data_IF_928515496621
#
_entry.id   IF_928515496621
#
_cell.length_a   1.000
_cell.length_b   1.000
_cell.length_c   1.000
_cell.angle_alpha   90.00
_cell.angle_beta   90.00
_cell.angle_gamma   90.00
#
_symmetry.space_group_name_H-M   'P 1'
#
loop_
_entity.id
_entity.type
_entity.pdbx_description
1 polymer ?
#
# COMPACT_ATOMS: atom_id res chain seq x y z
N UNK A 1 35.64 8.94 17.72
CA UNK A 1 34.76 8.86 17.07
C UNK A 1 33.60 9.45 16.86
N UNK A 2 33.41 10.13 15.72
CA UNK A 2 32.20 10.96 15.97
C UNK A 2 30.43 9.78 16.11
N UNK A 3 29.82 10.61 17.20
CA UNK A 3 28.93 9.66 17.33
C UNK A 3 27.68 9.15 16.17
N UNK A 4 27.56 10.22 15.30
CA UNK A 4 27.13 9.60 13.96
C UNK A 4 27.35 8.29 13.36
N UNK A 5 29.09 8.11 13.29
CA UNK A 5 29.81 6.86 13.22
C UNK A 5 29.86 6.07 13.48
N UNK A 6 29.16 6.44 14.78
CA UNK A 6 29.14 4.60 15.72
C UNK A 6 28.17 4.07 15.51
N UNK A 7 26.68 5.27 15.41
CA UNK A 7 25.56 4.76 15.16
C UNK A 7 25.45 4.10 13.72
N UNK A 8 26.36 4.53 12.57
CA UNK A 8 25.58 3.88 11.29
C UNK A 8 26.72 2.28 11.63
N UNK A 9 27.44 2.27 12.04
CA UNK A 9 28.28 0.95 12.40
C UNK A 9 27.76 0.38 13.41
N UNK A 10 26.89 0.59 14.26
CA UNK A 10 25.79 -0.51 14.65
C UNK A 10 24.45 -0.70 13.83
N UNK A 11 24.34 0.25 13.07
CA UNK A 11 23.00 -0.38 12.09
C UNK A 11 23.35 -1.32 11.02
N UNK A 12 24.85 -1.29 10.26
CA UNK A 12 25.48 -2.46 9.88
C UNK A 12 25.55 -3.49 10.18
N UNK A 13 25.58 -3.31 11.61
CA UNK A 13 25.98 -5.11 12.53
C UNK A 13 24.63 -5.63 13.06
N UNK A 14 23.61 -4.70 12.72
CA UNK A 14 22.00 -5.06 12.93
C UNK A 14 22.19 -5.64 11.29
N UNK A 15 22.15 -5.13 10.43
CA UNK A 15 21.41 -5.34 8.97
C UNK A 15 22.18 -6.74 8.59
N UNK A 16 23.55 -6.54 9.21
CA UNK A 16 24.89 -7.94 9.34
C UNK A 16 24.11 -9.60 10.23
N UNK A 17 22.78 -9.04 10.83
CA UNK A 17 22.85 -10.08 11.97
C UNK A 17 23.65 -10.42 13.38
N UNK A 18 24.24 -8.94 13.46
CA UNK A 18 25.59 -9.11 14.48
C UNK A 18 24.67 -8.58 15.75
N UNK A 19 23.54 -9.06 16.02
CA UNK A 19 22.50 -8.23 17.24
C UNK A 19 23.34 -7.97 18.34
N UNK A 20 24.55 -9.31 19.14
CA UNK A 20 25.52 -8.79 19.90
C UNK A 20 26.75 -7.66 20.10
N UNK A 21 26.75 -7.56 18.64
CA UNK A 21 27.73 -6.38 18.40
C UNK A 21 27.31 -5.21 18.10
N UNK A 22 25.52 -4.91 17.56
CA UNK A 22 24.86 -3.72 17.34
C UNK A 22 24.71 -3.20 18.58
N UNK A 23 24.39 -4.12 19.65
CA UNK A 23 23.87 -3.64 21.16
C UNK A 23 25.18 -3.10 22.21
N UNK A 24 26.38 -3.68 21.67
CA UNK A 24 27.52 -3.18 23.01
C UNK A 24 27.37 -2.05 22.24
N UNK A 25 27.27 -1.87 20.60
CA UNK A 25 27.91 0.07 20.34
C UNK A 25 26.76 0.78 20.98
N UNK A 26 25.24 0.59 20.80
CA UNK A 26 24.47 1.31 21.23
C UNK A 26 24.30 1.55 22.92
N UNK A 27 24.87 0.70 23.52
CA UNK A 27 24.77 0.82 24.84
C UNK A 27 26.29 1.80 25.50
N UNK A 28 27.24 1.27 24.41
CA UNK A 28 28.53 2.52 24.68
C UNK A 28 27.76 3.82 24.27
N UNK A 29 26.75 4.42 22.97
CA UNK A 29 26.80 5.31 22.89
C UNK A 29 25.46 6.01 23.39
N UNK A 30 24.44 5.30 23.85
CA UNK A 30 23.85 5.91 25.46
C UNK A 30 24.73 6.15 26.47
N UNK A 31 25.70 5.04 26.51
CA UNK A 31 26.14 5.50 28.26
C UNK A 31 26.82 7.21 27.84
N UNK A 32 27.68 7.56 26.55
CA UNK A 32 27.61 8.46 26.70
C UNK A 32 26.96 9.76 26.15
N UNK A 33 25.83 9.55 25.66
CA UNK A 33 25.26 10.87 24.59
C UNK A 33 24.01 10.36 25.03
N UNK A 34 23.25 9.46 26.45
CA UNK A 34 22.15 9.83 26.69
C UNK A 34 20.90 10.40 27.02
N UNK A 35 21.40 11.83 26.81
CA UNK A 35 20.36 12.78 26.89
C UNK A 35 20.63 13.18 25.82
N UNK A 36 20.85 13.15 24.46
CA UNK A 36 20.83 13.56 23.00
C UNK A 36 19.56 13.13 22.39
N UNK A 37 18.23 13.63 22.29
CA UNK A 37 17.28 13.01 21.98
C UNK A 37 17.56 12.43 20.12
N UNK A 38 18.65 13.00 19.44
CA UNK A 38 18.65 12.33 17.93
C UNK A 38 19.30 11.04 18.08
N UNK A 39 19.81 11.04 19.19
CA UNK A 39 20.89 9.65 19.79
C UNK A 39 19.56 8.49 20.31
N UNK A 40 18.72 8.72 20.85
CA UNK A 40 17.52 7.84 21.38
C UNK A 40 16.83 7.70 20.28
N UNK A 41 16.41 8.73 19.65
CA UNK A 41 15.83 8.80 17.97
C UNK A 41 16.07 7.69 17.39
N UNK A 42 17.20 7.29 17.21
CA UNK A 42 17.77 7.03 15.82
C UNK A 42 18.23 5.71 16.89
N UNK A 43 18.12 5.42 17.74
CA UNK A 43 18.83 3.70 18.33
C UNK A 43 17.17 2.92 18.56
N UNK A 44 15.87 3.80 19.15
CA UNK A 44 14.96 3.33 19.00
C UNK A 44 14.08 2.87 17.59
N UNK A 45 14.73 3.88 16.45
CA UNK A 45 14.34 3.74 15.51
C UNK A 45 15.23 2.43 14.45
N UNK A 46 16.11 2.23 14.42
CA UNK A 46 17.21 1.37 14.32
C UNK A 46 16.64 -0.33 14.39
N UNK A 47 16.38 -0.16 15.96
CA UNK A 47 16.01 -1.56 17.15
C UNK A 47 14.64 -1.97 16.84
N UNK A 48 13.31 -0.84 16.54
CA UNK A 48 12.03 -0.92 15.81
C UNK A 48 12.09 -1.19 14.94
N UNK A 49 12.63 -0.66 13.74
CA UNK A 49 12.70 -0.88 12.23
C UNK A 49 13.59 -2.44 11.94
N UNK A 50 14.22 -3.05 12.74
CA UNK A 50 15.05 -4.83 12.63
C UNK A 50 14.21 -5.44 13.66
N UNK A 51 12.62 -5.42 14.21
CA UNK A 51 12.00 -5.53 15.24
C UNK A 51 12.39 -6.25 16.40
N UNK A 52 13.09 -5.48 16.77
CA UNK A 52 14.84 -6.23 18.36
C UNK A 52 13.78 -5.42 19.43
N UNK A 53 12.45 -5.62 19.78
CA UNK A 53 11.29 -4.59 20.00
C UNK A 53 12.19 -5.31 22.21
N UNK A 54 12.11 -6.34 22.52
CA UNK A 54 12.73 -6.32 23.71
C UNK A 54 14.27 -5.78 24.17
N UNK A 55 15.06 -5.66 23.30
CA UNK A 55 16.37 -4.92 23.42
C UNK A 55 15.84 -3.72 23.67
N UNK A 56 15.03 -2.85 22.27
CA UNK A 56 14.50 -1.52 22.20
C UNK A 56 13.94 -1.00 23.98
N UNK A 57 12.93 -1.74 24.09
CA UNK A 57 12.47 -1.77 25.87
C UNK A 57 13.60 -1.50 26.79
N UNK A 58 14.67 -2.51 26.88
CA UNK A 58 15.17 -2.86 27.73
C UNK A 58 16.51 -1.63 28.04
N UNK A 59 16.74 -1.05 26.38
CA UNK A 59 17.72 0.12 26.46
C UNK A 59 17.15 1.07 26.68
N UNK A 60 16.04 1.36 26.29
CA UNK A 60 15.47 3.30 26.05
C UNK A 60 14.89 3.27 27.01
N UNK A 61 13.61 1.98 28.01
CA UNK A 61 12.74 2.55 28.81
C UNK A 61 13.33 3.35 29.84
N UNK A 62 14.66 2.67 30.54
CA UNK A 62 15.28 3.43 31.74
C UNK A 62 15.53 4.82 31.70
N UNK A 63 16.27 5.16 30.09
CA UNK A 63 17.15 6.35 30.01
C UNK A 63 16.05 7.23 29.11
N UNK A 64 14.48 7.15 29.25
CA UNK A 64 13.40 8.10 28.23
C UNK A 64 12.98 9.42 29.44
N UNK A 65 12.90 10.16 28.91
CA UNK A 65 12.40 11.37 29.77
C UNK A 65 11.65 12.37 28.33
N UNK A 66 10.61 12.16 28.92
CA UNK A 66 9.83 13.27 27.65
C UNK A 66 9.89 14.28 27.36
N UNK A 67 10.63 15.40 28.35
CA UNK A 67 10.37 16.66 28.29
C UNK A 67 12.39 16.90 27.93
N UNK A 68 13.22 15.96 28.21
CA UNK A 68 14.87 15.63 27.41
C UNK A 68 14.78 15.14 26.26
N UNK A 69 13.81 14.29 25.70
CA UNK A 69 14.04 13.64 24.62
C UNK A 69 13.15 13.77 23.49
N UNK A 70 12.18 14.50 23.89
CA UNK A 70 11.59 14.99 23.26
C UNK A 70 9.94 13.96 22.53
N UNK A 71 9.34 13.38 21.64
CA UNK A 71 8.31 12.88 21.37
C UNK A 71 8.59 11.40 20.60
N UNK A 72 9.77 11.92 19.13
CA UNK A 72 10.25 10.96 18.46
C UNK A 72 10.82 9.44 19.24
N UNK A 73 10.93 9.08 20.37
CA UNK A 73 11.69 8.26 20.56
C UNK A 73 10.78 7.31 22.16
N UNK A 74 10.05 8.50 22.27
CA UNK A 74 8.32 8.14 22.91
C UNK A 74 7.69 7.61 22.34
N UNK A 75 7.54 7.90 20.97
CA UNK A 75 6.72 7.32 20.16
C UNK A 75 6.91 5.66 19.99
N UNK A 76 8.56 5.48 19.49
CA UNK A 76 9.00 3.96 19.55
C UNK A 76 8.61 3.45 20.42
N UNK A 77 9.17 3.78 21.85
CA UNK A 77 8.39 2.87 22.53
C UNK A 77 7.34 2.52 23.15
N UNK A 78 6.49 3.86 22.86
CA UNK A 78 4.97 3.30 22.98
C UNK A 78 4.60 2.17 21.63
N UNK A 79 5.18 1.94 20.74
CA UNK A 79 4.61 0.90 19.81
C UNK A 79 5.38 -0.14 20.03
N UNK A 80 6.58 -0.21 20.28
CA UNK A 80 7.45 -1.38 21.15
C UNK A 80 6.52 -1.66 22.32
N UNK A 81 5.81 -1.09 23.08
CA UNK A 81 5.05 -1.78 24.27
C UNK A 81 3.82 -2.55 23.92
N UNK A 82 3.16 -1.62 22.72
CA UNK A 82 2.11 -2.38 22.07
C UNK A 82 2.53 -3.84 20.91
N UNK A 83 3.32 -3.84 20.51
CA UNK A 83 4.25 -5.18 19.79
C UNK A 83 4.53 -5.85 21.02
N UNK A 84 5.01 -5.69 21.86
CA UNK A 84 5.19 -6.44 23.20
C UNK A 84 3.56 -7.09 23.82
N UNK A 85 2.93 -6.71 23.84
CA UNK A 85 1.18 -6.79 24.75
C UNK A 85 1.51 -6.34 25.60
N UNK A 86 2.17 -4.88 26.23
CA UNK A 86 2.36 -4.54 27.11
C UNK A 86 1.53 -3.45 27.06
N UNK A 87 0.40 -3.48 27.62
CA UNK A 87 -1.55 -2.44 27.37
C UNK A 87 -1.05 -1.59 28.14
N UNK A 88 -0.74 -2.04 29.56
CA UNK A 88 -0.23 -1.15 30.81
C UNK A 88 0.81 0.08 30.52
N UNK A 89 1.79 -0.92 29.86
CA UNK A 89 3.14 0.40 29.80
C UNK A 89 3.05 1.40 28.65
N UNK A 90 2.19 0.56 27.88
CA UNK A 90 1.71 1.09 26.45
C UNK A 90 0.54 2.93 26.84
N UNK A 91 0.10 2.03 27.75
CA UNK A 91 -0.76 3.47 28.45
C UNK A 91 -0.09 4.60 28.94
N UNK A 92 0.71 4.09 29.94
CA UNK A 92 1.79 4.95 30.52
C UNK A 92 2.30 5.81 29.90
N UNK A 93 2.94 5.09 28.89
CA UNK A 93 3.90 6.12 27.86
C UNK A 93 3.07 6.89 26.83
N UNK A 94 1.49 6.68 26.58
CA UNK A 94 0.81 7.63 25.87
C UNK A 94 0.33 8.59 26.76
N UNK A 95 0.25 8.74 28.21
CA UNK A 95 -0.25 9.58 29.02
C UNK A 95 1.08 10.38 29.26
N UNK A 96 2.45 10.26 29.40
CA UNK A 96 3.87 11.39 29.02
C UNK A 96 3.59 11.72 27.88
N UNK A 97 3.55 11.18 27.07
CA UNK A 97 3.59 11.73 25.76
C UNK A 97 2.10 12.95 25.69
N UNK A 98 1.24 12.35 26.05
CA UNK A 98 -0.25 13.37 25.84
C UNK A 98 0.13 14.42 27.21
N UNK A 99 0.93 14.52 27.70
CA UNK A 99 1.60 15.72 28.49
C UNK A 99 2.29 16.87 28.52
N UNK A 100 2.74 16.18 27.19
CA UNK A 100 3.88 17.38 26.54
C UNK A 100 3.28 18.65 25.42
N UNK A 101 1.09 18.00 25.77
CA UNK A 101 0.87 19.24 25.07
C UNK A 101 0.74 19.57 23.73
N UNK A 102 1.66 18.79 22.79
CA UNK A 102 1.74 19.29 21.39
C UNK A 102 0.66 18.88 20.52
N UNK A 103 -0.06 19.73 20.26
CA UNK A 103 -0.77 19.55 19.05
C UNK A 103 -0.62 18.66 17.90
N UNK A 104 0.58 18.42 17.38
CA UNK A 104 0.69 18.22 16.28
C UNK A 104 1.05 16.65 16.74
N UNK A 105 0.48 16.11 17.77
CA UNK A 105 0.45 14.40 18.72
C UNK A 105 -0.57 14.56 18.62
N UNK A 106 -1.66 15.24 18.63
CA UNK A 106 -2.92 14.71 19.14
C UNK A 106 -3.53 13.68 18.47
N UNK A 107 -3.68 13.50 17.16
CA UNK A 107 -4.37 12.64 16.01
C UNK A 107 -3.76 11.50 16.46
N UNK A 108 -2.29 11.23 16.56
CA UNK A 108 -1.52 9.99 16.22
C UNK A 108 -1.57 9.62 18.24
N UNK A 109 -1.74 10.08 18.95
CA UNK A 109 -1.90 9.93 20.37
C UNK A 109 -3.52 8.66 20.74
N UNK A 110 -4.33 9.75 19.94
CA UNK A 110 -5.80 9.57 19.84
C UNK A 110 -5.74 7.87 19.20
N UNK A 111 -5.17 7.94 18.09
CA UNK A 111 -5.23 6.77 16.90
C UNK A 111 -4.05 4.87 18.32
N UNK A 112 -3.24 5.49 19.20
CA UNK A 112 -2.34 5.04 20.08
C UNK A 112 -3.63 4.69 20.92
N UNK A 113 -4.76 5.08 21.88
CA UNK A 113 -5.88 5.41 22.30
C UNK A 113 -6.35 4.39 22.14
N UNK A 114 -6.97 4.16 21.43
CA UNK A 114 -7.27 2.84 20.27
C UNK A 114 -7.10 1.64 20.33
N UNK A 115 -5.77 1.78 19.88
CA UNK A 115 -4.86 0.42 19.95
C UNK A 115 -4.91 0.12 21.31
N UNK A 116 -4.34 0.46 22.10
CA UNK A 116 -4.68 0.13 23.84
C UNK A 116 -5.82 0.00 24.28
N UNK A 117 -7.16 0.18 23.92
CA UNK A 117 -8.12 0.02 24.32
C UNK A 117 -8.67 -1.24 24.14
N UNK A 118 -8.58 -1.24 22.08
CA UNK A 118 -8.32 -2.78 21.69
C UNK A 118 -7.47 -3.92 22.10
N UNK A 119 -6.06 -3.98 22.30
CA UNK A 119 -5.57 -4.69 23.20
C UNK A 119 -6.12 -5.33 24.42
N UNK A 120 -6.26 -3.90 25.57
CA UNK A 120 -6.89 -4.43 26.53
C UNK A 120 -8.11 -5.00 26.62
N UNK A 121 -9.57 -4.77 25.57
CA UNK A 121 -10.47 -5.54 25.39
C UNK A 121 -10.61 -7.14 25.12
N UNK A 122 -9.15 -7.23 24.22
CA UNK A 122 -8.68 -8.37 23.82
C UNK A 122 -8.12 -9.20 24.97
N UNK A 123 -7.67 -8.98 25.93
CA UNK A 123 -7.27 -9.65 27.13
C UNK A 123 -8.72 -9.82 28.09
N UNK A 124 -9.13 -8.92 28.25
CA UNK A 124 -10.93 -9.06 28.75
C UNK A 124 -11.50 -10.61 28.85
N UNK A 125 -11.36 -10.59 27.25
CA UNK A 125 -12.29 -11.33 26.32
C UNK A 125 -11.79 -13.22 26.56
N UNK A 126 -11.05 -13.05 27.15
CA UNK A 126 -10.10 -14.42 27.45
C UNK A 126 -9.58 -14.33 28.70
N UNK A 127 -10.66 -14.67 29.92
CA UNK A 127 -10.58 -14.82 31.10
C UNK A 127 -9.62 -15.92 31.74
N UNK A 128 -9.48 -16.90 31.03
CA UNK A 128 -8.86 -18.39 31.35
C UNK A 128 -7.23 -18.37 30.48
N UNK A 129 -6.54 -17.26 30.28
CA UNK A 129 -5.39 -17.70 30.45
C UNK A 129 -4.95 -16.84 31.28
N UNK A 130 -4.60 -17.99 32.67
CA UNK A 130 -3.55 -17.35 33.35
C UNK A 130 -2.23 -17.73 33.94
N UNK A 131 -1.71 -17.70 32.35
CA UNK A 131 -0.36 -17.90 32.29
C UNK A 131 0.49 -16.57 31.84
N UNK A 132 0.67 -16.00 32.42
CA UNK A 132 2.51 -15.41 32.37
C UNK A 132 3.13 -16.35 32.16
N UNK A 133 3.50 -16.12 30.90
CA UNK A 133 4.38 -16.71 30.08
C UNK A 133 5.56 -16.85 30.98
N UNK A 134 6.14 -18.20 31.30
CA UNK A 134 7.70 -18.06 32.25
C UNK A 134 8.90 -17.79 31.47
N UNK A 135 8.87 -16.49 32.37
CA UNK A 135 10.93 -16.18 32.01
C UNK A 135 11.48 -17.34 31.51
N UNK A 136 11.65 -17.54 30.18
CA UNK A 136 12.37 -18.61 30.09
C UNK A 136 12.05 -19.66 29.15
N UNK A 137 10.87 -19.37 28.21
CA UNK A 137 10.82 -19.95 26.71
C UNK A 137 11.67 -18.98 25.77
N UNK A 138 12.67 -19.90 25.07
CA UNK A 138 13.30 -19.47 23.83
C UNK A 138 12.59 -18.90 23.09
N UNK A 139 12.03 -17.82 23.03
CA UNK A 139 11.75 -17.04 21.53
C UNK A 139 12.08 -17.44 20.73
N UNK A 140 11.77 -18.48 19.84
CA UNK A 140 11.70 -18.29 18.57
C UNK A 140 11.92 -16.65 18.46
N UNK A 141 13.00 -16.02 17.56
CA UNK A 141 13.24 -15.29 17.23
C UNK A 141 11.60 -14.53 16.30
N UNK A 142 10.78 -13.35 16.41
CA UNK A 142 9.62 -13.18 15.69
C UNK A 142 9.98 -13.14 14.27
N UNK A 143 9.06 -14.47 13.51
CA UNK A 143 9.56 -13.85 12.22
C UNK A 143 9.53 -12.59 11.34
N UNK A 144 11.00 -12.66 11.01
CA UNK A 144 11.31 -11.20 10.66
C UNK A 144 9.63 -10.50 9.77
N UNK A 145 9.46 -9.26 10.31
CA UNK A 145 8.19 -8.48 10.27
C UNK A 145 8.55 -7.99 8.79
N UNK A 146 7.78 -8.78 8.10
CA UNK A 146 7.90 -8.94 6.70
C UNK A 146 7.37 -7.42 6.18
N UNK A 147 8.73 -6.62 5.54
CA UNK A 147 8.86 -5.50 5.09
C UNK A 147 7.68 -5.24 4.33
N UNK A 148 6.77 -4.43 4.10
CA UNK A 148 5.64 -4.29 3.07
C UNK A 148 6.64 -4.02 1.86
N UNK A 149 6.73 -4.17 0.57
CA UNK A 149 7.37 -3.72 -0.74
C UNK A 149 6.41 -3.00 -1.01
N UNK A 150 6.88 -1.70 -1.65
CA UNK A 150 5.71 -1.02 -2.99
C UNK A 150 5.93 -1.49 -4.15
N UNK A 151 4.73 -2.24 -4.78
CA UNK A 151 5.20 -2.62 -6.83
C UNK A 151 4.39 -0.87 -6.93
N UNK A 152 5.65 -0.89 -8.20
CA UNK A 152 4.94 0.86 -8.48
C UNK A 152 4.42 0.62 -9.69
N UNK A 153 3.40 1.06 -10.40
CA UNK A 153 2.77 0.84 -12.00
C UNK A 153 2.64 1.91 -12.31
N UNK A 154 3.61 2.75 -13.21
CA UNK A 154 3.39 3.99 -13.76
C UNK A 154 3.04 4.44 -15.10
N UNK A 155 2.35 2.64 -15.54
CA UNK A 155 1.54 3.40 -17.16
C UNK A 155 0.37 1.83 -16.72
N UNK A 156 -0.74 2.28 -17.70
CA UNK A 156 -1.78 1.51 -17.44
C UNK A 156 -1.37 -0.16 -17.65
N UNK A 157 -2.03 -1.09 -16.77
CA UNK A 157 -1.56 -2.15 -16.32
C UNK A 157 -1.59 -3.40 -17.51
N UNK A 158 -2.32 -2.72 -18.42
CA UNK A 158 -2.74 -3.78 -19.41
C UNK A 158 -1.98 -3.14 -20.65
N UNK A 159 -1.46 -2.26 -20.47
CA UNK A 159 -0.13 -1.86 -21.25
C UNK A 159 1.15 -2.62 -21.61
N UNK A 160 1.76 -3.23 -21.05
CA UNK A 160 2.82 -4.25 -20.62
C UNK A 160 2.69 -5.48 -21.50
N UNK A 161 3.29 -5.32 -22.14
CA UNK A 161 3.22 -6.60 -23.55
C UNK A 161 2.79 -5.89 -24.28
N UNK A 162 2.46 -4.29 -24.60
CA UNK A 162 2.53 -4.23 -25.85
C UNK A 162 3.65 -2.84 -26.12
N UNK A 163 4.47 -3.48 -25.55
CA UNK A 163 5.64 -1.78 -25.81
C UNK A 163 6.26 -1.46 -27.47
N UNK A 164 6.24 -2.57 -28.03
CA UNK A 164 6.54 -2.35 -29.81
C UNK A 164 5.35 -1.49 -30.11
N UNK A 165 4.27 -1.30 -29.60
CA UNK A 165 2.98 -0.07 -29.92
C UNK A 165 3.17 0.67 -29.39
N UNK A 166 3.78 1.51 -28.46
CA UNK A 166 3.78 2.40 -27.35
C UNK A 166 3.39 3.85 -28.05
N UNK A 167 4.07 4.04 -28.84
CA UNK A 167 3.31 5.70 -29.77
C UNK A 167 2.50 6.09 -30.68
N UNK A 168 1.84 4.66 -30.46
CA UNK A 168 0.22 4.70 -30.75
C UNK A 168 -0.65 4.59 -29.62
N UNK A 169 -0.53 3.73 -28.40
CA UNK A 169 -0.98 3.48 -27.45
C UNK A 169 -1.33 4.63 -26.19
N UNK A 170 0.34 5.24 -26.14
CA UNK A 170 0.63 6.27 -25.09
C UNK A 170 0.46 7.51 -25.72
N UNK A 171 0.36 8.38 -24.62
CA UNK A 171 0.67 10.01 -25.10
C UNK A 171 2.15 10.14 -24.67
N UNK A 172 2.72 11.19 -25.89
CA UNK A 172 4.44 11.76 -25.79
C UNK A 172 4.18 12.52 -24.03
N UNK A 173 5.34 11.62 -23.46
CA UNK A 173 5.85 12.15 -22.19
C UNK A 173 5.78 13.64 -21.86
N UNK A 174 6.03 14.47 -22.86
CA UNK A 174 6.64 15.48 -22.76
C UNK A 174 6.60 16.54 -21.77
N UNK A 175 7.20 17.81 -21.24
CA UNK A 175 6.99 18.52 -20.42
C UNK A 175 7.00 17.83 -18.71
N UNK A 176 7.15 18.86 -17.84
CA UNK A 176 6.95 19.26 -16.23
C UNK A 176 5.19 19.08 -15.94
N UNK A 177 5.37 18.05 -15.45
CA UNK A 177 3.94 17.04 -15.16
C UNK A 177 4.12 17.03 -13.72
N UNK A 178 3.20 17.52 -12.68
CA UNK A 178 2.39 17.39 -11.64
C UNK A 178 2.43 15.54 -10.93
N UNK A 179 3.47 15.36 -10.08
CA UNK A 179 3.96 13.44 -9.49
C UNK A 179 2.70 13.47 -8.60
N UNK A 180 1.66 11.95 -8.85
CA UNK A 180 0.98 12.08 -7.87
C UNK A 180 0.82 10.34 -7.63
N UNK A 181 1.15 9.88 -6.42
CA UNK A 181 0.22 8.52 -6.56
C UNK A 181 -0.94 8.20 -5.67
N UNK A 182 -1.19 6.97 -6.07
CA UNK A 182 -2.43 6.62 -6.00
C UNK A 182 -2.03 5.47 -4.81
N UNK A 183 -2.48 5.72 -3.88
CA UNK A 183 -2.24 4.00 -3.03
C UNK A 183 -3.30 3.10 -2.85
N UNK A 184 -2.78 1.79 -2.37
CA UNK A 184 -3.80 0.95 -1.92
C UNK A 184 -4.57 1.02 -0.95
N UNK A 185 -6.19 1.07 -1.30
CA UNK A 185 -7.21 1.18 -0.81
C UNK A 185 -7.39 0.43 0.60
N UNK A 186 -7.35 0.75 1.62
CA UNK A 186 -7.43 0.08 2.93
C UNK A 186 -9.36 -0.15 3.12
N UNK A 187 -8.98 -1.61 3.85
CA UNK A 187 -10.36 -2.09 3.53
C UNK A 187 -10.71 -2.61 5.28
N UNK A 188 -10.78 -1.35 6.01
CA UNK A 188 -11.45 -1.12 7.48
C UNK A 188 -12.44 -2.00 7.38
N UNK A 189 -12.55 -2.56 8.49
CA UNK A 189 -13.80 -3.67 9.28
C UNK A 189 -14.42 -4.79 8.01
N UNK A 190 -13.55 -4.77 7.16
CA UNK A 190 -13.95 -6.21 5.98
C UNK A 190 -13.82 -6.97 6.69
N UNK A 191 -12.54 -7.84 7.24
CA UNK A 191 -11.85 -8.80 7.38
C UNK A 191 -11.97 -8.73 8.89
N UNK A 192 -11.99 -10.29 9.34
CA UNK A 192 -11.63 -9.96 10.88
C UNK A 192 -9.98 -10.54 11.11
N UNK A 193 -9.47 -11.04 9.89
CA UNK A 193 -8.08 -10.79 10.07
C UNK A 193 -7.30 -10.33 8.75
N UNK A 194 -6.79 -9.78 8.47
CA UNK A 194 -6.24 -9.01 7.05
C UNK A 194 -5.08 -10.17 6.73
N UNK A 195 -4.33 -10.81 7.78
CA UNK A 195 -3.19 -11.87 7.96
C UNK A 195 -3.37 -12.94 6.79
N UNK A 196 -4.57 -13.32 7.29
CA UNK A 196 -5.03 -15.16 7.16
C UNK A 196 -5.63 -14.49 5.66
N UNK A 197 -6.28 -13.37 5.47
CA UNK A 197 -7.45 -13.35 4.39
C UNK A 197 -6.55 -12.88 3.00
N UNK A 198 -5.41 -12.42 3.45
CA UNK A 198 -3.67 -12.10 2.77
C UNK A 198 -3.33 -13.31 1.98
N UNK A 199 -3.33 -14.73 2.29
CA UNK A 199 -2.94 -16.22 2.14
C UNK A 199 -4.33 -16.94 1.35
N UNK A 200 -5.54 -16.49 1.37
CA UNK A 200 -6.27 -17.19 0.48
C UNK A 200 -6.44 -16.23 -0.69
N UNK A 201 -7.15 -16.99 -1.59
CA UNK A 201 -7.27 -16.41 -2.86
C UNK A 201 -8.31 -15.26 -3.18
N UNK A 202 -7.62 -14.15 -3.98
CA UNK A 202 -7.91 -12.55 -3.96
C UNK A 202 -9.59 -12.86 -4.38
N UNK A 203 -10.69 -12.05 -2.94
CA UNK A 203 -12.09 -12.06 -3.46
C UNK A 203 -12.01 -10.45 -3.63
N UNK A 204 -13.01 -10.49 -4.19
CA UNK A 204 -13.39 -8.57 -4.80
C UNK A 204 -13.06 -7.53 -3.78
N UNK A 205 -12.70 -7.74 -2.48
CA UNK A 205 -12.49 -6.55 -1.60
C UNK A 205 -10.88 -6.32 -1.99
N UNK A 206 -10.27 -7.21 -2.22
CA UNK A 206 -8.90 -7.63 -2.12
C UNK A 206 -8.48 -6.66 -3.28
N UNK A 207 -9.47 -7.40 -4.53
CA UNK A 207 -9.29 -7.10 -5.93
C UNK A 207 -9.51 -5.87 -5.95
N UNK A 208 -10.49 -4.99 -6.05
CA UNK A 208 -11.01 -3.49 -5.58
C UNK A 208 -9.86 -2.70 -4.84
N UNK A 209 -9.31 -2.80 -3.98
CA UNK A 209 -8.19 -2.39 -3.35
C UNK A 209 -7.39 -2.03 -4.00
N UNK A 210 -6.84 -2.78 -5.05
CA UNK A 210 -5.86 -2.99 -5.64
C UNK A 210 -6.01 -2.09 -7.41
N UNK A 211 -7.20 -2.18 -7.59
CA UNK A 211 -7.87 -2.13 -9.23
C UNK A 211 -7.79 -0.49 -9.16
N UNK A 212 -8.49 0.04 -7.67
CA UNK A 212 -9.18 1.52 -7.77
C UNK A 212 -7.97 2.23 -8.29
N UNK A 213 -6.87 2.40 -7.66
CA UNK A 213 -5.17 3.10 -7.55
C UNK A 213 -4.66 2.99 -8.87
N UNK A 214 -4.89 1.74 -9.71
CA UNK A 214 -4.87 1.59 -11.04
C UNK A 214 -5.31 2.56 -11.98
N UNK A 215 -6.87 2.19 -11.45
CA UNK A 215 -8.04 3.05 -13.01
C UNK A 215 -7.84 4.62 -12.58
N UNK A 216 -7.74 4.93 -11.20
CA UNK A 216 -7.14 6.40 -10.99
C UNK A 216 -5.81 6.57 -11.63
N UNK A 217 -4.33 6.14 -11.10
CA UNK A 217 -3.74 5.99 -12.26
C UNK A 217 -3.58 6.21 -13.53
N UNK A 218 -4.03 5.15 -14.41
CA UNK A 218 -4.17 5.41 -15.95
C UNK A 218 -4.97 6.00 -15.97
N UNK A 219 -6.43 6.76 -15.44
CA UNK A 219 -7.04 8.32 -15.72
C UNK A 219 -5.94 9.23 -15.71
N UNK A 220 -5.22 9.32 -14.69
CA UNK A 220 -4.08 10.36 -14.77
C UNK A 220 -2.78 10.40 -15.68
N UNK A 221 -2.58 9.23 -16.07
CA UNK A 221 -1.54 9.28 -17.39
C UNK A 221 -2.09 9.06 -18.05
N UNK A 222 -2.99 9.76 -18.88
CA UNK A 222 -3.89 10.33 -20.17
C UNK A 222 -3.98 11.46 -20.19
N UNK A 223 -3.26 12.31 -18.66
CA UNK A 223 -3.41 13.86 -18.81
C UNK A 223 -2.31 14.51 -19.19
N UNK A 224 -2.20 15.56 -19.88
CA UNK A 224 -1.28 16.07 -19.75
C UNK A 224 -0.38 16.96 -18.78
N UNK A 225 -0.86 16.86 -17.72
CA UNK A 225 -0.85 17.59 -16.06
C UNK A 225 0.23 16.92 -15.07
N UNK A 226 -0.51 15.69 -15.13
CA UNK A 226 0.25 14.72 -14.03
C UNK A 226 0.85 13.82 -14.96
N UNK A 227 2.05 13.22 -14.32
CA UNK A 227 2.77 11.64 -13.96
C UNK A 227 2.20 10.68 -13.02
N UNK A 228 1.60 9.65 -12.94
CA UNK A 228 0.78 9.33 -11.90
C UNK A 228 1.92 7.82 -11.69
N UNK A 229 1.23 7.42 -10.12
CA UNK A 229 2.04 6.44 -10.56
C UNK A 229 0.84 5.32 -9.16
N UNK A 230 0.65 4.29 -9.33
CA UNK A 230 -0.48 3.63 -8.13
C UNK A 230 1.18 2.82 -7.60
N UNK A 231 0.70 2.68 -5.71
CA UNK A 231 1.74 2.02 -5.27
C UNK A 231 1.30 0.75 -4.69
N UNK A 232 0.99 -0.34 -4.92
CA UNK A 232 0.43 -1.83 -4.74
C UNK A 232 1.83 -2.13 -3.28
N UNK A 233 1.43 -2.50 -2.88
CA UNK A 233 1.76 -3.63 -1.36
C UNK A 233 1.85 -5.02 -1.33
N UNK A 234 3.10 -5.08 -1.25
CA UNK A 234 3.47 -6.61 -1.27
C UNK A 234 4.46 -6.85 -0.17
N UNK A 235 4.27 -8.38 0.64
CA UNK A 235 4.76 -8.34 1.93
C UNK A 235 5.83 -9.89 1.32
N UNK A 236 7.20 -9.57 1.74
CA UNK A 236 8.45 -10.62 0.75
C UNK A 236 8.15 -11.42 2.07
N UNK A 237 7.95 -12.75 1.95
CA UNK A 237 8.19 -13.67 3.44
C UNK A 237 9.96 -13.99 2.83
N UNK A 238 9.89 -14.25 4.25
CA UNK A 238 11.72 -14.30 4.28
C UNK A 238 12.19 -15.67 3.98
N UNK A 239 11.46 -16.35 3.38
CA UNK A 239 11.96 -18.10 2.66
C UNK A 239 10.50 -18.77 2.12
N UNK A 240 10.11 -17.35 1.54
CA UNK A 240 8.48 -17.78 0.73
C UNK A 240 8.39 -16.60 -0.47
N UNK A 241 7.01 -17.01 -1.15
CA UNK A 241 6.90 -16.07 -2.10
C UNK A 241 6.49 -14.75 -1.68
N UNK A 242 6.41 -13.92 -2.57
CA UNK A 242 5.68 -12.21 -1.42
C UNK A 242 4.12 -12.63 -2.01
N UNK A 243 3.34 -12.06 -0.85
CA UNK A 243 2.14 -12.18 -0.61
C UNK A 243 1.54 -10.70 -0.64
N UNK A 244 0.63 -11.11 -1.59
CA UNK A 244 -0.35 -9.35 -1.12
C UNK A 244 -0.84 -8.63 0.14
N UNK A 245 -0.25 -7.85 0.63
CA UNK A 245 -0.76 -7.54 1.54
C UNK A 245 -1.83 -6.41 1.99
N UNK A 246 -3.01 -6.29 2.47
CA UNK A 246 -3.76 -6.18 2.56
C UNK A 246 -3.87 -4.91 3.58
N UNK A 247 -4.80 -3.53 4.12
CA UNK A 247 -4.81 -3.27 4.93
C UNK A 247 -6.07 -2.75 6.06
N UNK A 248 -5.88 -3.33 6.92
CA UNK A 248 -7.22 -2.55 7.80
C UNK A 248 -7.67 -1.27 8.27
N UNK A 249 -6.01 -0.28 8.50
CA UNK A 249 -6.14 1.01 8.93
C UNK A 249 -5.63 1.78 7.59
N UNK A 250 -6.29 2.99 7.88
CA UNK A 250 -6.25 3.90 7.13
C UNK A 250 -4.91 4.26 6.88
N UNK A 251 -4.04 4.81 5.59
CA UNK A 251 -2.57 4.94 5.82
C UNK A 251 -2.24 6.67 6.95
N UNK A 252 -1.28 6.25 7.30
CA UNK A 252 -0.93 7.33 8.39
C UNK A 252 -0.17 8.03 8.05
N UNK A 253 0.36 9.64 8.51
CA UNK A 253 1.00 10.40 7.87
C UNK A 253 2.58 9.98 7.65
N UNK A 254 2.94 9.00 8.18
CA UNK A 254 4.52 8.72 8.38
C UNK A 254 4.90 7.20 7.30
N UNK A 255 2.95 7.12 6.65
CA UNK A 255 3.45 6.06 5.54
C UNK A 255 2.88 6.63 4.48
N UNK A 256 2.70 8.43 4.71
CA UNK A 256 2.78 8.82 3.38
C UNK A 256 4.16 9.57 3.03
N UNK A 257 5.04 9.58 4.16
CA UNK A 257 6.65 10.46 4.47
C UNK A 257 7.31 8.97 3.49
N UNK A 258 7.21 7.79 4.23
CA UNK A 258 7.82 6.88 3.57
C UNK A 258 7.51 6.73 2.00
N UNK A 259 6.39 6.75 1.39
CA UNK A 259 5.68 6.83 0.16
C UNK A 259 6.63 7.57 -0.35
N UNK A 260 6.57 9.07 -0.57
CA UNK A 260 6.99 10.10 -0.86
C UNK A 260 8.49 9.86 -0.83
N UNK A 261 9.22 9.71 0.05
CA UNK A 261 10.74 9.26 0.11
C UNK A 261 11.23 8.23 -0.43
N UNK A 262 10.51 7.09 -0.30
CA UNK A 262 11.10 6.01 -1.45
C UNK A 262 10.74 6.00 -2.79
N UNK A 263 9.86 7.46 -3.30
CA UNK A 263 9.06 7.39 -4.86
C UNK A 263 10.54 7.98 -5.42
N UNK A 264 10.84 7.80 -6.12
CA UNK A 264 12.12 8.16 -6.96
C UNK A 264 11.27 9.61 -8.02
N UNK A 265 12.07 10.80 -7.96
CA UNK A 265 11.88 11.76 -8.01
C UNK A 265 11.25 12.92 -7.57
N UNK A 266 10.52 12.07 -6.05
CA UNK A 266 9.69 12.77 -5.15
C UNK A 266 8.10 12.76 -6.11
N UNK A 267 7.05 13.54 -5.16
CA UNK A 267 5.82 13.31 -4.98
C UNK A 267 5.16 14.70 -5.06
N UNK A 268 4.43 15.35 -5.63
CA UNK A 268 3.59 16.45 -5.72
C UNK A 268 1.82 15.98 -4.34
N UNK A 269 1.50 14.92 -5.03
CA UNK A 269 0.61 14.01 -4.23
C UNK A 269 0.20 13.23 -4.22
N UNK A 270 -0.39 12.81 -2.91
CA UNK A 270 -0.85 11.08 -2.90
C UNK A 270 -2.68 11.15 -1.94
N UNK A 271 -3.12 9.90 -3.26
CA UNK A 271 -4.47 9.75 -2.89
C UNK A 271 -4.28 8.49 -2.06
N UNK A 272 -5.11 8.26 -0.77
CA UNK A 272 -4.85 7.41 -0.19
C UNK A 272 -6.41 6.90 -0.03
N UNK A 273 -7.04 5.75 0.17
CA UNK A 273 -8.49 5.58 0.82
C UNK A 273 -9.06 4.78 1.76
N UNK A 274 -10.20 4.24 1.95
CA UNK A 274 -10.29 3.70 3.20
C UNK A 274 -11.90 2.89 2.48
N UNK A 275 -12.18 1.42 2.45
CA UNK A 275 -13.26 1.08 1.88
C UNK A 275 -13.71 0.48 3.35
N UNK A 276 -14.90 0.56 3.52
CA UNK A 276 -15.68 -0.03 4.32
C UNK A 276 -17.18 0.10 4.47
N UNK A 277 -17.64 -0.49 5.06
CA UNK A 277 -19.31 -1.39 5.13
C UNK A 277 -20.11 -0.68 6.18
N UNK A 278 -21.36 -0.17 5.89
CA UNK A 278 -22.19 0.51 6.55
C UNK A 278 -23.27 -0.17 6.23
N UNK A 279 -24.16 -0.63 6.97
CA UNK A 279 -26.11 -0.72 7.46
C UNK A 279 -25.92 -1.93 5.52
N UNK A 280 -25.10 -2.20 5.12
CA UNK A 280 -24.87 -3.18 3.86
C UNK A 280 -24.74 -2.70 2.83
N UNK A 281 -24.45 -1.49 2.54
CA UNK A 281 -23.45 -0.43 1.62
C UNK A 281 -22.28 -0.53 1.96
N UNK A 282 -21.67 -0.09 0.64
CA UNK A 282 -20.22 -0.11 0.48
C UNK A 282 -19.82 1.36 0.95
N UNK A 283 -18.60 1.78 1.44
CA UNK A 283 -18.74 3.15 1.79
C UNK A 283 -16.89 3.47 1.80
N UNK A 284 -16.63 4.18 0.27
CA UNK A 284 -15.98 4.47 0.10
C UNK A 284 -15.54 5.91 0.76
N UNK A 285 -13.82 6.35 1.56
CA UNK A 285 -13.12 7.52 1.71
C UNK A 285 -12.11 7.64 1.01
N UNK A 286 -11.67 9.01 0.12
CA UNK A 286 -10.09 8.94 -0.34
C UNK A 286 -10.21 10.25 0.23
N UNK A 287 -8.90 10.38 -0.11
CA UNK A 287 -8.09 11.65 1.02
C UNK A 287 -7.03 12.06 -0.12
N UNK A 288 -6.87 13.22 -0.65
CA UNK A 288 -5.68 14.35 -1.19
C UNK A 288 -4.77 14.77 -0.27
N UNK A 289 -3.64 14.28 -0.32
CA UNK A 289 -2.82 15.11 0.31
C UNK A 289 -1.67 15.80 -0.48
N UNK A 290 -1.25 17.00 -0.21
CA UNK A 290 -0.33 17.82 -0.73
C UNK A 290 1.04 17.12 0.35
N UNK A 291 2.14 16.82 -0.52
CA UNK A 291 3.07 16.32 0.05
C UNK A 291 4.00 17.39 0.91
N UNK A 292 4.37 17.95 0.03
CA UNK A 292 5.20 19.46 0.39
C UNK A 292 4.92 20.01 1.76
N UNK A 293 3.68 19.94 2.12
CA UNK A 293 3.32 19.94 3.51
C UNK A 293 2.41 19.21 4.21
N UNK A 294 2.52 18.04 3.98
CA UNK A 294 1.42 16.37 4.30
C UNK A 294 0.42 16.87 4.87
N UNK A 295 -0.57 17.78 3.70
CA UNK A 295 -1.30 18.44 4.63
C UNK A 295 -2.70 17.73 3.72
N UNK A 296 -3.62 17.08 3.94
CA UNK A 296 -4.78 16.99 3.29
C UNK A 296 -5.52 18.12 2.85
N UNK A 297 -5.76 18.07 1.56
CA UNK A 297 -6.15 19.05 0.52
C UNK A 297 -7.75 18.79 0.23
N UNK A 298 -8.60 17.32 0.26
CA UNK A 298 -9.82 17.26 -0.23
C UNK A 298 -10.02 16.14 0.24
N UNK A 299 -11.30 15.26 0.78
CA UNK A 299 -12.15 13.99 0.82
C UNK A 299 -12.73 13.80 -0.29
N UNK A 300 -13.03 12.64 -0.61
CA UNK A 300 -14.03 12.46 -1.92
C UNK A 300 -14.82 11.30 -1.03
N UNK A 301 -16.38 11.22 -1.28
CA UNK A 301 -16.59 10.35 -0.57
C UNK A 301 -17.71 9.64 -1.28
N UNK A 302 -18.29 8.27 -1.86
CA UNK A 302 -19.12 7.40 -2.35
C UNK A 302 -19.57 6.37 -1.71
N UNK A 303 -20.85 6.63 -1.88
CA UNK A 303 -21.54 4.79 -1.51
C UNK A 303 -22.48 4.21 -2.12
N UNK A 304 -22.96 2.85 -2.52
CA UNK A 304 -23.24 2.69 -3.20
C UNK A 304 -23.50 0.59 -2.45
N UNK A 305 -24.61 0.20 -3.38
CA UNK A 305 -25.35 -1.22 -3.15
C UNK A 305 -24.02 -2.00 -3.79
N UNK A 306 -23.65 -3.08 -3.35
CA UNK A 306 -22.53 -3.86 -3.97
C UNK A 306 -22.79 -4.37 -4.53
N UNK A 307 -24.05 -4.90 -5.87
CA UNK A 307 -24.58 -4.86 -6.94
C UNK A 307 -24.55 -3.87 -7.78
N UNK A 308 -24.34 -2.73 -7.17
CA UNK A 308 -24.59 -1.79 -8.44
C UNK A 308 -23.39 -0.70 -7.94
N UNK A 309 -22.45 -1.04 -8.18
CA UNK A 309 -21.65 -0.19 -8.06
C UNK A 309 -21.36 1.35 -8.98
N UNK A 310 -21.55 0.91 -10.25
CA UNK A 310 -21.08 1.58 -11.60
C UNK A 310 -21.42 2.95 -11.49
N UNK A 311 -22.33 3.97 -11.11
CA UNK A 311 -23.50 4.94 -11.35
C UNK A 311 -22.20 6.05 -9.97
N UNK A 312 -21.90 5.48 -9.13
CA UNK A 312 -21.56 6.08 -7.58
C UNK A 312 -20.29 5.99 -8.06
N UNK A 313 -19.09 4.79 -8.51
CA UNK A 313 -17.83 4.73 -8.93
C UNK A 313 -17.47 5.98 -10.41
N UNK A 314 -18.48 6.00 -10.95
CA UNK A 314 -18.58 6.58 -12.49
C UNK A 314 -18.47 8.55 -11.55
N UNK A 315 -19.89 8.86 -10.41
CA UNK A 315 -19.72 10.34 -10.17
C UNK A 315 -18.31 10.48 -9.56
N UNK A 316 -17.77 9.52 -8.10
CA UNK A 316 -16.58 9.77 -8.01
C UNK A 316 -15.24 10.14 -8.42
N UNK A 317 -15.22 9.19 -9.81
CA UNK A 317 -14.30 9.69 -10.38
C UNK A 317 -14.41 11.18 -11.36
N UNK A 318 -15.58 11.43 -11.83
CA UNK A 318 -15.79 12.48 -12.31
C UNK A 318 -15.03 13.57 -11.38
N UNK A 319 -15.99 13.45 -10.06
CA UNK A 319 -15.71 14.90 -9.25
C UNK A 319 -14.12 14.86 -9.30
N UNK A 320 -13.24 13.52 -8.77
CA UNK A 320 -11.55 13.38 -9.03
C UNK A 320 -11.00 14.61 -9.50
N UNK A 321 -11.56 14.01 -11.25
CA UNK A 321 -10.77 14.94 -12.10
C UNK A 321 -11.18 16.34 -12.32
N UNK A 322 -12.71 16.83 -12.16
CA UNK A 322 -12.90 17.85 -12.23
C UNK A 322 -12.19 18.72 -10.91
N UNK A 323 -11.75 18.52 -9.78
CA UNK A 323 -11.29 18.88 -8.16
C UNK A 323 -9.51 19.25 -9.13
N UNK A 324 -9.09 17.82 -9.43
CA UNK A 324 -7.57 18.19 -9.75
C UNK A 324 -7.48 19.24 -11.20
N UNK A 325 -8.59 19.42 -11.98
CA UNK A 325 -8.34 19.79 -12.93
C UNK A 325 -7.92 19.13 -14.17
N UNK A 326 -8.08 17.82 -14.27
CA UNK A 326 -7.56 17.09 -14.69
C UNK A 326 -8.14 17.62 -16.57
N UNK A 327 -6.78 16.94 -17.47
CA UNK A 327 -7.58 17.66 -18.90
C UNK A 327 -6.63 16.32 -19.67
N UNK A 328 -7.53 16.12 -20.65
CA UNK A 328 -6.64 15.13 -21.61
C UNK A 328 -5.53 15.50 -22.30
N UNK A 329 -4.29 14.47 -22.26
CA UNK A 329 -3.31 14.94 -23.47
C UNK A 329 -3.81 14.89 -24.86
N UNK A 330 -4.05 15.35 -25.61
CA UNK A 330 -4.38 15.57 -27.13
C UNK A 330 -3.18 15.66 -28.26
N UNK A 331 -1.84 15.57 -27.70
CA UNK A 331 -0.68 16.27 -28.90
C UNK A 331 -0.18 15.29 -28.90
N UNK A 332 -0.58 14.05 -29.32
CA UNK A 332 -0.01 13.07 -29.93
C UNK A 332 -1.23 11.83 -30.88
N UNK A 333 -0.70 10.78 -30.99
CA UNK A 333 -1.25 9.84 -31.84
C UNK A 333 -2.18 8.85 -30.34
N UNK A 334 -1.55 8.72 -29.80
CA UNK A 334 -2.31 7.87 -28.56
C UNK A 334 -3.38 7.76 -28.50
N UNK A 335 -3.91 6.45 -27.57
CA UNK A 335 -5.71 6.33 -27.47
C UNK A 335 -6.41 7.57 -26.56
N UNK A 336 -7.46 7.88 -26.69
CA UNK A 336 -7.81 8.97 -25.89
C UNK A 336 -8.60 8.07 -24.74
N UNK A 337 -8.48 8.93 -24.24
CA UNK A 337 -8.42 8.87 -22.19
C UNK A 337 -10.26 9.19 -22.58
N UNK A 338 -10.37 7.65 -22.47
CA UNK A 338 -11.95 7.31 -22.04
C UNK A 338 -12.82 6.54 -20.60
N UNK A 339 -13.71 7.31 -19.49
CA UNK A 339 -14.13 6.80 -18.58
C UNK A 339 -15.10 5.16 -19.26
N UNK A 340 -14.43 4.15 -18.75
CA UNK A 340 -15.23 2.73 -19.07
C UNK A 340 -17.34 3.26 -18.74
N UNK A 341 -17.68 2.44 -19.59
CA UNK A 341 -19.00 1.96 -19.08
C UNK A 341 -19.89 1.36 -18.03
N UNK A 342 -18.65 0.38 -17.88
CA UNK A 342 -19.10 0.11 -16.25
C UNK A 342 -17.40 -0.24 -15.68
N UNK A 343 -17.43 1.08 -14.85
CA UNK A 343 -16.11 0.77 -13.79
C UNK A 343 -15.93 -0.33 -13.06
N UNK A 344 -16.98 -0.64 -12.55
CA UNK A 344 -16.74 -2.35 -12.23
C UNK A 344 -15.95 -3.35 -12.79
N UNK A 345 -16.71 -3.59 -14.15
CA UNK A 345 -16.28 -4.51 -14.77
C UNK A 345 -14.39 -4.44 -15.18
N UNK A 346 -14.47 -2.86 -15.39
CA UNK A 346 -13.12 -2.25 -15.91
C UNK A 346 -12.34 -2.82 -14.29
N UNK A 347 -12.45 -2.52 -12.85
CA UNK A 347 -11.74 -2.45 -12.18
C UNK A 347 -11.49 -4.22 -12.01
N UNK A 348 -12.73 -4.70 -12.35
CA UNK A 348 -11.89 -6.14 -11.82
C UNK A 348 -11.28 -6.81 -13.12
N UNK A 349 -11.22 -6.00 -14.32
CA UNK A 349 -10.27 -6.31 -15.70
C UNK A 349 -8.93 -6.29 -14.84
N UNK A 350 -8.77 -5.05 -14.37
CA UNK A 350 -7.63 -4.03 -14.06
C UNK A 350 -6.63 -5.19 -12.80
N UNK A 351 -7.61 -5.51 -11.65
CA UNK A 351 -7.44 -6.41 -11.08
C UNK A 351 -6.55 -7.54 -11.12
N UNK A 352 -7.20 -8.46 -12.41
CA UNK A 352 -6.92 -9.60 -13.04
C UNK A 352 -5.72 -9.40 -13.54
N UNK A 353 -5.29 -8.32 -14.48
CA UNK A 353 -4.41 -7.81 -15.13
C UNK A 353 -3.32 -7.55 -14.40
N UNK A 354 -3.13 -6.56 -13.30
CA UNK A 354 -1.74 -6.88 -12.31
C UNK A 354 -1.49 -8.44 -11.54
N UNK A 355 -2.77 -9.16 -11.25
CA UNK A 355 -2.98 -10.38 -10.49
C UNK A 355 -1.65 -11.08 -11.83
N UNK A 356 -1.78 -11.25 -12.77
CA UNK A 356 -1.48 -12.24 -13.90
C UNK A 356 0.22 -11.18 -14.31
N UNK A 357 -0.07 -9.87 -14.03
CA UNK A 357 1.25 -8.87 -14.47
C UNK A 357 2.80 -9.80 -12.97
N UNK A 358 2.00 -10.04 -11.82
CA UNK A 358 2.67 -9.99 -10.47
C UNK A 358 3.60 -11.84 -10.18
N UNK A 359 2.17 -12.40 -10.68
CA UNK A 359 2.38 -14.36 -11.00
C UNK A 359 3.34 -14.27 -12.29
N UNK A 360 3.79 -13.92 -13.25
CA UNK A 360 4.47 -13.69 -14.31
C UNK A 360 5.89 -13.33 -13.52
N UNK A 361 6.07 -12.35 -12.74
CA UNK A 361 7.29 -11.61 -12.00
C UNK A 361 7.65 -12.89 -11.42
N UNK A 362 6.80 -13.79 -10.68
CA UNK A 362 7.08 -14.88 -9.67
C UNK A 362 7.08 -13.89 -7.86
N UNK A 363 6.25 -12.49 -8.10
CA UNK A 363 5.73 -12.01 -7.08
C UNK A 363 5.08 -12.60 -6.08
N UNK A 364 3.80 -13.12 -7.06
CA UNK A 364 2.61 -13.35 -6.45
C UNK A 364 2.49 -14.73 -6.50
N UNK A 365 1.82 -15.53 -5.64
CA UNK A 365 1.56 -16.61 -5.81
C UNK A 365 0.31 -17.20 -7.06
N UNK A 366 0.27 -18.28 -7.93
CA UNK A 366 -0.66 -18.42 -8.99
C UNK A 366 -1.98 -18.76 -8.26
N UNK A 367 -1.85 -19.75 -7.42
CA UNK A 367 -3.06 -20.26 -6.01
C UNK A 367 -3.57 -19.12 -5.48
N UNK A 368 -3.23 -18.02 -5.45
CA UNK A 368 -3.99 -16.67 -4.83
C UNK A 368 -4.70 -15.54 -5.79
N UNK A 369 -4.72 -15.93 -6.99
CA UNK A 369 -5.17 -15.03 -8.02
C UNK A 369 -6.68 -15.51 -7.79
N UNK A 370 -7.42 -14.10 -7.94
CA UNK A 370 -8.77 -14.19 -8.10
C UNK A 370 -9.20 -15.11 -9.48
N UNK A 371 -10.42 -15.89 -9.62
CA UNK A 371 -11.63 -16.21 -11.13
C UNK A 371 -10.88 -15.52 -11.97
N UNK A 372 -10.35 -16.23 -13.29
CA UNK A 372 -10.42 -14.88 -14.44
C UNK A 372 -11.75 -14.55 -15.15
N UNK A 373 -12.73 -15.58 -15.15
CA UNK A 373 -13.97 -15.57 -15.95
C UNK A 373 -14.68 -14.30 -15.37
N UNK A 374 -14.57 -14.01 -14.10
CA UNK A 374 -15.43 -12.94 -14.46
C UNK A 374 -14.87 -11.45 -15.00
N UNK A 375 -13.67 -11.64 -15.08
CA UNK A 375 -12.95 -10.25 -15.63
C UNK A 375 -12.97 -10.54 -17.20
N UNK A 376 -12.72 -11.55 -17.66
CA UNK A 376 -13.22 -11.64 -19.33
C UNK A 376 -14.46 -11.51 -19.44
N UNK A 377 -15.37 -11.89 -18.58
CA UNK A 377 -16.59 -11.52 -19.13
C UNK A 377 -17.06 -9.86 -18.73
N UNK A 378 -15.99 -9.17 -18.28
CA UNK A 378 -16.50 -7.71 -17.77
C UNK A 378 -15.89 -7.05 -18.73
N UNK A 379 -14.50 -6.91 -18.97
CA UNK A 379 -14.21 -6.40 -20.08
C UNK A 379 -14.91 -6.74 -21.20
N UNK A 380 -15.05 -8.48 -21.75
CA UNK A 380 -15.88 -8.60 -22.88
C UNK A 380 -16.95 -8.16 -23.57
N UNK A 381 -17.50 -7.30 -22.54
CA UNK A 381 -18.60 -6.35 -22.82
C UNK A 381 -18.18 -5.18 -23.12
N UNK A 382 -16.79 -4.61 -22.93
CA UNK A 382 -16.71 -3.59 -23.04
C UNK A 382 -15.68 -3.28 -24.72
N UNK A 383 -15.58 -4.43 -24.94
CA UNK A 383 -14.24 -4.43 -26.23
C UNK A 383 -14.43 -3.64 -27.38
N UNK A 384 -16.45 -3.90 -27.42
CA UNK A 384 -16.81 -3.48 -28.88
C UNK A 384 -16.40 -1.67 -28.82
N UNK A 385 -16.96 -1.32 -27.78
CA UNK A 385 -17.00 0.78 -27.27
C UNK A 385 -15.62 1.23 -26.92
N UNK A 386 -14.46 0.37 -26.97
CA UNK A 386 -13.24 0.80 -25.96
C UNK A 386 -12.24 0.44 -26.73
N UNK A 387 -11.25 0.52 -27.56
CA UNK A 387 -10.13 0.31 -27.67
C UNK A 387 -9.01 -0.26 -26.71
N UNK A 388 -9.14 0.87 -25.35
CA UNK A 388 -8.11 0.36 -24.00
C UNK A 388 -9.05 -1.29 -23.34
N UNK A 389 -10.02 -0.97 -23.80
CA UNK A 389 -11.16 -2.30 -23.46
C UNK A 389 -10.94 -3.96 -23.95
N UNK A 390 -10.16 -3.42 -25.48
CA UNK A 390 -10.02 -4.62 -26.22
C UNK A 390 -8.12 -4.72 -25.87
N UNK A 391 -7.61 -3.80 -25.75
CA UNK A 391 -6.36 -4.06 -25.57
C UNK A 391 -6.11 -4.77 -24.31
N UNK A 392 -6.75 -4.67 -23.04
CA UNK A 392 -6.71 -4.92 -22.14
C UNK A 392 -7.63 -6.47 -21.80
N UNK A 393 -8.23 -6.78 -22.75
CA UNK A 393 -8.65 -8.33 -22.70
C UNK A 393 -7.71 -8.70 -23.30
N UNK A 394 -7.06 -8.52 -24.49
CA UNK A 394 -5.87 -9.15 -25.48
C UNK A 394 -5.06 -9.30 -24.76
N UNK A 395 -4.31 -8.71 -23.76
CA UNK A 395 -3.21 -8.74 -23.29
C UNK A 395 -3.65 -9.47 -21.62
N UNK A 396 -4.54 -9.63 -21.06
CA UNK A 396 -5.28 -10.39 -19.90
C UNK A 396 -4.85 -12.07 -20.44
N UNK A 397 -5.73 -12.10 -21.86
CA UNK A 397 -5.35 -13.24 -22.26
C UNK A 397 -3.88 -13.95 -22.47
N UNK A 398 -3.22 -13.42 -23.33
CA UNK A 398 -2.13 -13.46 -23.68
C UNK A 398 -1.60 -14.19 -22.08
N UNK A 399 -1.56 -13.18 -20.76
CA UNK A 399 -0.66 -13.40 -19.84
C UNK A 399 -1.27 -14.49 -19.32
N UNK A 400 -2.69 -14.86 -19.28
CA UNK A 400 -3.00 -16.09 -18.55
C UNK A 400 -2.72 -17.45 -19.59
N UNK A 401 -2.69 -17.22 -20.92
CA UNK A 401 -2.21 -18.41 -21.69
C UNK A 401 -0.46 -18.51 -21.27
N UNK A 402 0.19 -17.52 -20.81
CA UNK A 402 2.10 -17.81 -21.00
C UNK A 402 2.06 -18.15 -19.65
N UNK A 403 0.92 -18.16 -18.75
CA UNK A 403 1.01 -19.22 -17.29
C UNK A 403 -0.08 -20.18 -17.10
N UNK A 404 -0.73 -20.76 -18.35
CA UNK A 404 -1.28 -22.08 -18.32
C UNK A 404 -2.94 -21.69 -17.86
N UNK A 405 -3.64 -20.66 -17.22
CA UNK A 405 -4.38 -20.61 -16.67
C UNK A 405 -5.42 -19.63 -18.16
N UNK A 406 -5.22 -19.76 -19.10
CA UNK A 406 -6.45 -19.25 -19.82
C UNK A 406 -7.64 -19.74 -20.01
N UNK A 407 -9.24 -19.53 -19.23
CA UNK A 407 -10.04 -20.15 -19.57
C UNK A 407 -10.50 -20.43 -21.23
N UNK A 408 -11.25 -21.25 -21.47
CA UNK A 408 -11.60 -21.86 -22.42
C UNK A 408 -12.97 -20.78 -22.95
N UNK A 409 -12.78 -19.74 -23.94
CA UNK A 409 -13.86 -18.19 -23.83
C UNK A 409 -13.64 -18.62 -25.46
N UNK A 410 -14.96 -17.65 -25.99
CA UNK A 410 -14.76 -17.37 -27.38
C UNK A 410 -14.59 -16.07 -27.25
N UNK A 411 -14.10 -15.63 -28.29
CA UNK A 411 -13.86 -13.84 -28.32
C UNK A 411 -14.78 -12.88 -28.84
N UNK A 412 -14.26 -12.23 -27.86
CA UNK A 412 -15.43 -11.30 -28.16
C UNK A 412 -15.71 -10.28 -29.30
N UNK A 413 -16.29 -9.35 -29.61
CA UNK A 413 -16.30 -8.12 -30.92
C UNK A 413 -15.29 -7.12 -30.10
N UNK A 414 -14.11 -6.91 -31.23
CA UNK A 414 -13.03 -5.88 -30.57
C UNK A 414 -13.96 -4.26 -31.55
N UNK A 415 -13.20 -3.53 -30.57
CA UNK A 415 -13.32 -2.30 -31.55
C UNK A 415 -12.84 -2.09 -32.88
N UNK A 416 -13.19 -1.34 -33.62
CA UNK A 416 -12.76 -0.81 -35.06
C UNK A 416 -11.86 0.03 -34.67
N UNK A 417 -10.60 -0.65 -34.35
CA UNK A 417 -9.48 0.22 -34.64
C UNK A 417 -8.39 -0.08 -34.85
N UNK A 418 -7.09 0.72 -35.17
CA UNK A 418 -5.57 0.10 -35.98
C UNK A 418 -4.95 -0.58 -34.84
N UNK A 419 -4.61 -0.04 -33.77
CA UNK A 419 -3.91 -0.22 -32.85
C UNK A 419 -4.27 -1.88 -32.37
N UNK A 420 -5.83 -1.75 -32.38
CA UNK A 420 -6.41 -3.16 -31.62
C UNK A 420 -6.08 -4.67 -32.80
N UNK A 421 -6.33 -3.80 -34.19
CA UNK A 421 -5.83 -5.18 -34.82
C UNK A 421 -4.31 -5.57 -35.01
N UNK A 422 -3.56 -4.66 -34.96
CA UNK A 422 -2.09 -5.17 -34.45
C UNK A 422 -1.63 -5.42 -33.30
N UNK A 423 -2.25 -5.23 -32.00
CA UNK A 423 -2.14 -5.73 -30.61
C UNK A 423 -2.51 -6.88 -30.84
N UNK A 424 -3.35 -7.82 -31.77
CA UNK A 424 -4.28 -8.81 -31.92
C UNK A 424 -3.24 -9.61 -32.51
N UNK A 425 -2.17 -9.24 -33.43
CA UNK A 425 -1.60 -9.71 -34.38
C UNK A 425 0.06 -9.71 -33.62
N UNK A 426 0.41 -8.92 -33.07
CA UNK A 426 1.73 -9.54 -32.21
C UNK A 426 1.21 -10.09 -30.76
N UNK A 427 0.63 -10.02 -30.48
CA UNK A 427 0.21 -10.99 -29.41
C UNK A 427 -0.13 -12.87 -29.68
N UNK A 428 -0.35 -12.85 -30.96
CA UNK A 428 -0.69 -14.03 -31.64
C UNK A 428 1.02 -15.01 -31.90
N UNK A 429 1.53 -13.87 -32.65
CA UNK A 429 3.02 -14.48 -32.70
C UNK A 429 3.77 -14.40 -31.70
N UNK A 430 3.66 -14.63 -30.34
CA UNK A 430 4.15 -14.66 -28.90
C UNK A 430 4.25 -15.95 -28.29
N UNK A 431 3.00 -16.87 -28.66
CA UNK A 431 2.60 -18.28 -28.16
C UNK A 431 3.08 -19.33 -29.09
#
# INVERSE_FOLDING_TARGET
MEIRSQLIAAREKLEAGDLAGAMAVYDAALQSHGDDADVLATVSGDLGATGHIAELIQLLAPLYDPELHGPAAGLNLLQAYLAAGSADAAQHMLDLLAALKRPELEDRLAGFGVAIAREAAARRADPDDPGGRPAGASLAPPTSVARANLVSISKPIWFYGLEPLSDEILPPGDGRRRRVAFAQISLSGIYGDVVEASKAPEDQYGAFARALPLWLAETFFFSRDYSPVAAIAVVKEPNGPSLPLLFDDEWTVDNLRQLADTTAGGLDYIVTGVLGRDSGEHRLLLRLWEVKKLRERKQFSARWDPAAPDAALAALHREICRYMEWRPDTSGAGLPAATPSSPGAWLCGLASSLGLFLAEKEIFPRELLAPLAPAFAGLGRLTAESPAASLAWLTLRARARAIDLAPALEEPGFADHPVVARARSLLAGAG
#
